data_IF_465543783468
#
_entry.id   IF_465543783468
#
_cell.length_a   1.000
_cell.length_b   1.000
_cell.length_c   1.000
_cell.angle_alpha   90.00
_cell.angle_beta   90.00
_cell.angle_gamma   90.00
#
_symmetry.space_group_name_H-M   'P 1'
#
loop_
_entity.id
_entity.type
_entity.pdbx_description
1 polymer ?
#
# COMPACT_ATOMS: atom_id res chain seq x y z
N UNK A 1 -28.02 -4.61 -9.73
CA UNK A 1 -28.86 -6.06 -8.82
C UNK A 1 -27.91 -6.72 -9.38
N UNK A 2 -26.96 -7.32 -8.28
CA UNK A 2 -26.02 -8.85 -7.77
C UNK A 2 -25.88 -8.23 -6.62
N UNK A 3 -26.58 -8.76 -5.63
CA UNK A 3 -26.99 -8.64 -4.12
C UNK A 3 -25.93 -10.37 -3.68
N UNK A 4 -25.02 -9.91 -3.28
CA UNK A 4 -23.82 -11.44 -2.87
C UNK A 4 -24.01 -11.35 -0.85
N UNK A 5 -25.49 -11.30 -0.82
CA UNK A 5 -25.82 -11.68 0.71
C UNK A 5 -25.58 -12.97 0.93
N UNK A 6 -25.12 -14.07 1.08
CA UNK A 6 -25.05 -14.96 1.71
C UNK A 6 -25.25 -14.81 3.48
N UNK A 7 -26.44 -15.48 3.94
CA UNK A 7 -26.79 -15.70 5.46
C UNK A 7 -25.49 -16.70 5.98
N UNK A 8 -24.84 -16.07 6.92
CA UNK A 8 -23.72 -16.57 7.53
C UNK A 8 -22.74 -15.77 7.20
N UNK A 9 -21.83 -15.33 7.99
CA UNK A 9 -20.82 -14.65 7.84
C UNK A 9 -19.00 -15.17 7.22
N UNK A 10 -19.54 -16.20 6.57
CA UNK A 10 -18.00 -16.62 5.91
C UNK A 10 -17.61 -15.67 4.69
N UNK A 11 -16.90 -14.76 4.74
CA UNK A 11 -16.09 -14.41 4.06
C UNK A 11 -14.87 -15.35 3.15
N UNK A 12 -15.35 -15.46 1.73
CA UNK A 12 -14.59 -16.37 0.83
C UNK A 12 -13.38 -15.76 0.55
N UNK A 13 -12.29 -16.07 0.87
CA UNK A 13 -10.83 -15.88 0.10
C UNK A 13 -10.91 -15.95 -1.45
N UNK A 14 -11.09 -15.30 -2.12
CA UNK A 14 -11.33 -15.92 -3.54
C UNK A 14 -10.14 -15.72 -4.39
N UNK A 15 -9.77 -17.18 -4.66
CA UNK A 15 -8.38 -17.40 -5.41
C UNK A 15 -8.73 -16.05 -6.61
N UNK A 16 -6.62 -16.07 -6.73
CA UNK A 16 -7.53 -15.12 -7.97
C UNK A 16 -7.05 -15.80 -9.11
N UNK A 17 -8.30 -14.97 -9.92
CA UNK A 17 -8.68 -16.00 -11.50
C UNK A 17 -7.73 -14.93 -12.42
N UNK A 18 -7.07 -14.22 -12.29
CA UNK A 18 -6.38 -13.06 -13.06
C UNK A 18 -4.90 -12.87 -12.87
N UNK A 19 -3.81 -13.12 -13.29
CA UNK A 19 -2.86 -13.18 -13.06
C UNK A 19 -1.46 -11.51 -12.86
N UNK A 20 -2.78 -10.67 -12.97
CA UNK A 20 -2.19 -9.32 -12.05
C UNK A 20 -3.27 -8.94 -11.35
N UNK A 21 -3.05 -8.12 -10.37
CA UNK A 21 -1.74 -8.59 -9.62
C UNK A 21 -1.01 -9.52 -8.60
N UNK A 22 0.56 -9.11 -8.92
CA UNK A 22 0.94 -10.53 -8.35
C UNK A 22 1.18 -10.25 -6.98
N UNK A 23 1.17 -9.39 -6.53
CA UNK A 23 0.45 -8.99 -5.18
C UNK A 23 -0.66 -9.90 -4.28
N UNK A 24 -1.33 -10.12 -5.19
CA UNK A 24 -2.73 -10.87 -4.36
C UNK A 24 -2.06 -12.65 -4.74
N UNK A 25 -1.64 -13.00 -5.59
CA UNK A 25 -0.68 -14.34 -5.52
C UNK A 25 0.05 -14.69 -4.06
N UNK A 26 0.75 -14.05 -4.04
CA UNK A 26 2.00 -13.67 -2.67
C UNK A 26 1.08 -13.85 -1.74
N UNK A 27 0.20 -12.60 -1.30
CA UNK A 27 -0.57 -12.45 -0.34
C UNK A 27 -1.45 -13.30 0.13
N UNK A 28 -2.28 -13.81 -0.68
CA UNK A 28 -3.27 -15.04 -0.73
C UNK A 28 -2.59 -16.13 0.49
N UNK A 29 -1.26 -17.03 0.10
CA UNK A 29 -1.27 -17.84 1.12
C UNK A 29 -0.67 -17.28 2.40
N UNK A 30 0.03 -15.86 2.21
CA UNK A 30 0.61 -15.44 3.29
C UNK A 30 -0.29 -15.13 4.19
N UNK A 31 -1.56 -14.26 3.96
CA UNK A 31 -2.81 -13.99 4.60
C UNK A 31 -3.47 -15.42 5.18
N UNK A 32 -3.46 -16.62 4.46
CA UNK A 32 -4.46 -18.04 5.14
C UNK A 32 -3.20 -18.26 6.54
N UNK A 33 -1.50 -18.47 6.65
CA UNK A 33 -0.77 -18.72 7.31
C UNK A 33 -0.93 -17.24 8.62
N UNK A 34 -0.95 -15.65 8.29
CA UNK A 34 -1.40 -15.10 8.98
C UNK A 34 -3.03 -15.30 9.75
N UNK A 35 -3.99 -15.50 9.38
CA UNK A 35 -4.97 -16.00 9.82
C UNK A 35 -5.21 -16.80 10.90
N UNK A 36 -3.79 -17.71 10.82
CA UNK A 36 -3.72 -18.92 12.07
C UNK A 36 -3.22 -18.15 13.27
N UNK A 37 -2.48 -17.38 13.01
CA UNK A 37 -1.73 -16.24 14.19
C UNK A 37 -2.72 -15.21 14.78
N UNK A 38 -2.70 -15.09 15.85
CA UNK A 38 -2.95 -14.25 16.85
C UNK A 38 -2.97 -12.68 16.44
N UNK A 39 -2.48 -12.36 15.38
CA UNK A 39 -2.12 -11.08 15.18
C UNK A 39 -3.03 -10.59 14.51
N UNK A 40 -3.07 -8.78 15.22
CA UNK A 40 -4.10 -7.97 14.42
C UNK A 40 -3.81 -7.22 13.18
N UNK A 41 -4.66 -6.91 12.39
CA UNK A 41 -4.17 -5.87 11.53
C UNK A 41 -2.92 -4.91 11.49
N UNK A 42 -3.02 -4.02 12.42
CA UNK A 42 -2.49 -2.62 12.82
C UNK A 42 -0.93 -3.28 13.15
N UNK A 43 -1.13 -4.41 13.52
CA UNK A 43 0.70 -5.19 14.11
C UNK A 43 1.23 -5.59 12.38
N UNK A 44 0.41 -6.42 11.66
CA UNK A 44 1.17 -6.63 10.52
C UNK A 44 1.14 -5.30 9.72
N UNK A 45 0.79 -4.21 9.71
CA UNK A 45 0.87 -2.80 9.26
C UNK A 45 2.34 -1.94 9.72
N UNK A 46 2.50 -2.92 10.66
CA UNK A 46 3.30 -2.20 11.72
C UNK A 46 4.60 -3.16 11.10
N UNK A 47 4.69 -4.10 10.76
CA UNK A 47 5.61 -5.11 10.45
C UNK A 47 6.04 -4.60 8.63
N UNK A 48 4.98 -4.33 7.67
CA UNK A 48 4.91 -3.65 6.80
C UNK A 48 5.70 -2.31 6.18
N UNK A 49 5.57 -1.49 7.10
CA UNK A 49 6.51 0.09 7.53
C UNK A 49 7.86 -0.67 7.96
N UNK A 50 7.93 -1.23 9.07
CA UNK A 50 9.28 -1.53 9.33
C UNK A 50 10.26 -2.14 8.27
N UNK A 51 9.29 -3.22 7.63
CA UNK A 51 10.23 -3.93 6.28
C UNK A 51 10.91 -2.34 5.34
N UNK A 52 9.60 -1.87 4.71
CA UNK A 52 9.40 -0.54 4.01
C UNK A 52 10.76 0.33 4.37
N UNK A 53 11.04 0.59 5.27
CA UNK A 53 11.91 1.74 6.06
C UNK A 53 13.22 1.07 6.32
N UNK A 54 13.14 -0.36 6.32
CA UNK A 54 14.42 -1.17 6.05
C UNK A 54 14.92 -0.88 4.78
N UNK A 55 13.91 -1.39 3.57
CA UNK A 55 14.45 -1.49 2.36
C UNK A 55 14.70 0.02 2.16
N UNK A 56 14.15 1.07 2.09
CA UNK A 56 14.71 2.05 1.96
C UNK A 56 15.71 2.48 2.52
N UNK A 57 16.25 2.34 4.19
CA UNK A 57 17.58 2.43 4.50
C UNK A 57 18.72 2.00 3.34
N UNK A 58 18.55 0.25 3.26
CA UNK A 58 19.09 -0.43 1.88
C UNK A 58 20.03 0.39 0.66
N UNK A 59 18.35 0.90 0.03
CA UNK A 59 18.73 1.68 -0.94
C UNK A 59 19.54 2.86 -0.63
N UNK A 60 19.19 3.53 0.86
CA UNK A 60 20.64 4.90 0.99
C UNK A 60 21.84 4.40 1.06
N UNK A 61 22.15 3.17 1.36
CA UNK A 61 23.52 2.86 1.31
C UNK A 61 24.57 3.08 -0.39
N UNK A 62 23.51 3.37 -1.19
CA UNK A 62 24.52 3.30 -2.65
C UNK A 62 25.06 2.01 -3.58
N UNK A 63 24.99 0.49 -2.71
CA UNK A 63 25.65 -0.49 -3.05
C UNK A 63 24.69 -1.23 -4.14
N UNK A 64 25.35 -1.77 -5.40
CA UNK A 64 24.26 -2.50 -5.74
C UNK A 64 23.83 -3.84 -5.05
N UNK A 65 24.42 -4.41 -4.64
CA UNK A 65 24.09 -5.53 -3.73
C UNK A 65 22.94 -4.86 -2.14
N UNK A 66 23.33 -4.22 -1.76
CA UNK A 66 22.41 -3.05 -0.67
C UNK A 66 20.68 -2.72 -1.51
N UNK A 67 20.96 -2.45 -2.82
CA UNK A 67 19.77 -2.14 -3.60
C UNK A 67 18.98 -3.25 -3.70
N UNK A 68 19.37 -4.97 -4.14
CA UNK A 68 18.55 -5.99 -4.19
C UNK A 68 18.07 -6.78 -3.38
N UNK A 69 18.89 -6.57 -1.78
CA UNK A 69 18.14 -6.42 -0.45
C UNK A 69 17.05 -5.16 -0.32
N UNK A 70 17.43 -4.49 -0.52
CA UNK A 70 16.21 -3.37 -0.40
C UNK A 70 14.96 -3.34 -0.95
N UNK A 71 15.33 -4.15 -2.71
CA UNK A 71 13.84 -4.46 -3.34
C UNK A 71 13.52 -5.50 -2.96
N UNK A 72 14.05 -6.56 -2.36
CA UNK A 72 13.28 -7.76 -1.72
C UNK A 72 12.35 -7.32 -0.34
N UNK A 73 12.78 -5.97 0.56
CA UNK A 73 12.24 -5.59 2.05
C UNK A 73 10.93 -4.61 1.25
N UNK A 74 11.30 -4.46 0.05
CA UNK A 74 9.87 -3.58 -0.18
C UNK A 74 8.60 -4.45 -0.97
N UNK A 75 9.45 -5.74 -1.70
CA UNK A 75 8.25 -6.85 -1.91
C UNK A 75 7.76 -7.71 -1.15
N UNK A 76 8.33 -8.05 0.08
CA UNK A 76 8.08 -8.31 1.93
C UNK A 76 6.75 -6.91 2.21
N UNK A 77 7.51 -6.10 1.87
CA UNK A 77 6.41 -4.72 2.54
C UNK A 77 4.93 -4.55 1.92
N UNK A 78 4.86 -4.47 0.57
CA UNK A 78 3.89 -4.30 -0.14
C UNK A 78 3.01 -5.69 -0.19
N UNK A 79 3.64 -6.84 0.37
CA UNK A 79 2.89 -8.16 0.34
C UNK A 79 2.20 -8.09 1.97
N UNK A 80 3.05 -7.75 3.02
CA UNK A 80 2.64 -7.26 4.09
C UNK A 80 1.32 -6.50 4.37
N UNK A 81 1.19 -5.62 3.71
CA UNK A 81 0.52 -4.27 3.73
C UNK A 81 -0.92 -4.95 2.76
N UNK A 82 -0.84 -5.44 1.91
CA UNK A 82 -1.87 -5.97 1.06
C UNK A 82 -2.41 -7.12 1.95
N UNK A 83 -1.91 -8.16 2.88
CA UNK A 83 -2.08 -9.16 4.02
C UNK A 83 -3.01 -8.32 5.32
N UNK A 84 -2.93 -7.09 5.29
CA UNK A 84 -3.45 -6.19 6.96
C UNK A 84 -4.86 -6.32 6.20
N UNK A 85 -5.07 -5.58 5.18
CA UNK A 85 -6.42 -4.86 4.75
C UNK A 85 -7.69 -6.63 4.25
N UNK A 86 -7.04 -7.78 4.12
CA UNK A 86 -7.22 -8.59 3.89
C UNK A 86 -7.96 -9.62 5.18
N UNK A 87 -6.78 -9.54 6.65
CA UNK A 87 -7.16 -10.01 7.35
C UNK A 87 -8.08 -9.36 8.20
N UNK A 88 -7.79 -7.75 8.07
CA UNK A 88 -9.07 -7.06 8.70
C UNK A 88 -10.68 -7.12 8.00
N UNK A 89 -10.65 -7.52 7.05
CA UNK A 89 -12.30 -7.91 6.23
C UNK A 89 -12.02 -8.88 6.55
N UNK A 90 -10.93 -10.18 6.96
CA UNK A 90 -11.83 -11.54 7.13
C UNK A 90 -12.14 -11.73 8.50
N UNK A 91 -11.10 -10.57 9.76
CA UNK A 91 -11.70 -11.18 11.28
C UNK A 91 -12.54 -10.02 11.07
N UNK A 92 -13.67 -9.29 10.87
CA UNK A 92 -14.00 -8.27 11.12
C UNK A 92 -13.33 -6.56 11.77
N UNK A 93 -12.24 -7.08 11.32
CA UNK A 93 -11.49 -6.01 12.65
C UNK A 93 -11.35 -4.75 11.74
N UNK A 94 -12.07 -4.78 10.39
CA UNK A 94 -11.77 -3.30 9.86
C UNK A 94 -11.79 -1.84 10.81
N UNK A 95 -10.85 -1.00 10.71
CA UNK A 95 -11.54 0.16 11.73
C UNK A 95 -10.69 1.64 10.62
N UNK A 96 -11.54 2.64 11.13
CA UNK A 96 -11.42 4.04 10.66
C UNK A 96 -9.88 4.06 11.19
N UNK A 97 -9.36 3.82 11.86
CA UNK A 97 -7.73 4.46 12.34
C UNK A 97 -6.60 3.35 11.83
N UNK A 98 -7.21 2.02 11.91
CA UNK A 98 -6.51 1.18 10.81
C UNK A 98 -6.24 1.75 9.26
N UNK A 99 -6.98 2.07 8.53
CA UNK A 99 -6.83 2.60 7.30
C UNK A 99 -6.25 3.69 7.43
N UNK A 100 -6.47 4.89 8.09
CA UNK A 100 -5.53 5.93 8.38
C UNK A 100 -4.20 5.94 8.85
N UNK A 101 -3.82 4.70 9.62
CA UNK A 101 -2.37 3.74 10.08
C UNK A 101 -1.65 2.90 8.79
N UNK A 102 -2.41 2.70 7.79
CA UNK A 102 -2.43 2.16 6.39
C UNK A 102 -1.72 3.10 5.60
N UNK A 103 -2.65 3.87 5.47
CA UNK A 103 -2.39 5.38 4.77
C UNK A 103 -1.09 5.99 4.95
N UNK A 104 -0.77 6.52 6.05
CA UNK A 104 0.41 6.71 6.78
C UNK A 104 1.27 6.08 5.91
N UNK A 105 1.41 4.57 6.50
CA UNK A 105 2.42 3.51 6.47
C UNK A 105 2.84 3.76 5.16
N UNK A 106 2.07 3.60 4.06
CA UNK A 106 2.62 3.94 2.63
C UNK A 106 2.80 5.38 2.54
N UNK A 107 2.43 6.41 2.79
CA UNK A 107 3.11 7.50 2.34
C UNK A 107 4.58 7.89 2.92
N UNK A 108 4.66 7.23 4.13
CA UNK A 108 5.92 7.41 5.12
C UNK A 108 6.91 6.53 4.20
N UNK A 109 6.47 5.00 3.94
CA UNK A 109 7.69 4.26 3.26
C UNK A 109 8.14 4.86 1.53
N UNK A 110 6.62 5.22 1.14
CA UNK A 110 7.25 5.75 -0.52
C UNK A 110 8.06 7.04 -0.23
N UNK A 111 7.99 7.75 0.86
CA UNK A 111 8.37 8.76 1.20
C UNK A 111 10.11 8.88 1.36
N UNK A 112 10.33 7.59 2.17
CA UNK A 112 11.83 7.11 2.57
C UNK A 112 12.34 6.87 1.48
N UNK A 113 11.45 5.91 0.57
CA UNK A 113 12.23 4.79 -0.66
C UNK A 113 12.69 5.79 -1.62
N UNK A 114 11.82 6.99 -1.96
CA UNK A 114 12.27 7.79 -2.56
C UNK A 114 13.56 8.63 -2.71
N UNK A 115 13.66 9.68 -1.14
CA UNK A 115 15.01 9.89 -0.68
C UNK A 115 15.59 9.17 -0.61
N UNK A 116 15.72 7.92 0.16
CA UNK A 116 16.75 7.09 0.46
C UNK A 116 17.54 6.65 -1.00
N UNK A 117 16.93 5.99 -2.04
CA UNK A 117 17.59 5.91 -3.34
C UNK A 117 17.85 7.03 -3.94
N UNK A 118 17.32 8.46 -3.93
CA UNK A 118 17.83 9.45 -4.44
C UNK A 118 19.39 10.00 -3.95
N UNK A 119 19.43 9.76 -2.16
CA UNK A 119 20.27 10.03 -1.75
C UNK A 119 21.66 8.95 -2.03
N UNK A 120 21.19 7.70 -2.12
CA UNK A 120 21.99 6.20 -2.27
C UNK A 120 22.82 6.67 -3.60
N UNK A 121 21.89 7.10 -4.57
CA UNK A 121 22.50 7.15 -5.89
C UNK A 121 23.35 8.19 -6.42
N UNK A 122 22.73 9.28 -5.29
CA UNK A 122 23.80 10.54 -5.47
C UNK A 122 25.44 10.45 -5.02
N UNK A 123 25.58 9.50 -3.99
CA UNK A 123 26.63 9.27 -3.41
C UNK A 123 27.23 8.27 -4.10
N UNK A 124 26.86 7.14 -4.96
CA UNK A 124 27.25 5.69 -5.39
C UNK A 124 27.94 6.65 -6.88
N UNK A 125 27.28 7.78 -7.25
CA UNK A 125 27.76 8.12 -8.90
C UNK A 125 28.44 9.50 -8.33
N UNK A 126 28.66 10.35 -7.24
CA UNK A 126 29.24 11.76 -7.39
C UNK A 126 27.93 12.55 -7.78
N UNK A 127 27.05 12.42 -8.03
CA UNK A 127 26.26 13.35 -8.92
C UNK A 127 24.98 13.89 -8.28
N UNK A 128 24.96 14.74 -7.92
CA UNK A 128 24.04 15.67 -6.90
C UNK A 128 22.62 15.83 -7.78
N UNK A 129 21.92 15.72 -8.93
CA UNK A 129 21.57 15.70 -9.56
C UNK A 129 20.30 14.16 -9.21
N UNK A 130 20.80 13.29 -8.58
CA UNK A 130 20.00 11.99 -8.00
C UNK A 130 19.58 12.55 -6.78
N UNK A 131 20.10 13.50 -6.07
CA UNK A 131 19.60 13.68 -4.34
C UNK A 131 18.11 14.70 -4.85
N UNK A 132 18.30 15.44 -6.05
CA UNK A 132 17.33 16.60 -6.25
C UNK A 132 16.06 15.56 -6.83
N UNK A 133 16.10 14.96 -7.79
CA UNK A 133 15.37 13.84 -8.13
C UNK A 133 14.44 12.77 -7.41
N UNK A 134 15.33 12.65 -5.95
CA UNK A 134 14.42 11.87 -5.36
C UNK A 134 13.97 12.52 -4.21
N UNK A 135 14.27 13.81 -3.98
CA UNK A 135 13.41 14.59 -3.01
C UNK A 135 11.95 15.28 -3.67
N UNK A 136 12.58 15.46 -5.42
CA UNK A 136 11.33 15.88 -5.67
C UNK A 136 10.31 14.67 -5.67
N UNK A 137 10.60 13.47 -6.03
CA UNK A 137 9.67 12.35 -6.08
C UNK A 137 9.19 11.90 -4.70
N UNK A 138 9.60 12.64 -3.39
CA UNK A 138 8.98 12.30 -2.29
C UNK A 138 7.80 13.77 -1.57
N UNK A 139 8.23 14.95 -2.69
CA UNK A 139 7.43 15.56 -2.56
C UNK A 139 6.44 15.28 -3.55
N UNK A 140 6.27 14.67 -4.74
CA UNK A 140 5.50 14.12 -5.16
C UNK A 140 4.72 12.97 -4.72
N UNK A 141 5.08 12.25 -3.80
CA UNK A 141 4.57 11.00 -3.31
C UNK A 141 3.66 12.20 -1.82
N UNK A 142 4.16 12.81 -1.35
CA UNK A 142 3.45 13.86 -0.35
C UNK A 142 2.37 14.81 -0.24
N UNK A 143 2.68 15.41 -2.01
CA UNK A 143 1.18 15.67 -3.12
C UNK A 143 -0.21 14.55 -2.97
N UNK A 144 0.39 13.46 -3.25
CA UNK A 144 -0.22 11.87 -3.72
C UNK A 144 -1.33 11.85 -2.34
N UNK A 145 -0.37 11.74 -1.39
CA UNK A 145 -1.08 11.30 0.03
C UNK A 145 -2.07 12.89 0.48
N UNK A 146 -1.63 14.02 0.32
CA UNK A 146 -2.61 14.95 0.85
C UNK A 146 -3.72 14.87 -0.11
N UNK A 147 -3.50 14.81 -1.70
CA UNK A 147 -4.93 14.70 -2.32
C UNK A 147 -6.04 13.66 -2.62
N UNK A 148 -5.20 12.85 -1.67
CA UNK A 148 -6.31 11.79 -1.30
C UNK A 148 -6.95 11.72 -0.15
N UNK A 149 -6.03 12.52 0.95
CA UNK A 149 -6.69 12.97 2.07
C UNK A 149 -7.40 13.91 2.05
N UNK A 150 -8.00 15.06 1.34
CA UNK A 150 -8.59 15.83 0.93
C UNK A 150 -9.98 14.92 0.33
N UNK A 151 -9.93 14.12 -0.58
CA UNK A 151 -10.78 12.95 -0.84
C UNK A 151 -11.60 12.51 -0.34
N UNK A 152 -10.68 11.60 0.90
CA UNK A 152 -11.58 10.85 1.89
C UNK A 152 -12.10 11.92 2.83
N UNK A 153 -11.61 12.90 3.03
CA UNK A 153 -11.87 13.84 3.90
C UNK A 153 -13.53 14.25 2.86
N UNK A 154 -13.44 14.64 2.07
CA UNK A 154 -14.57 15.46 1.43
C UNK A 154 -15.55 14.35 0.98
N UNK A 155 -15.21 12.89 0.53
CA UNK A 155 -16.31 11.51 0.42
C UNK A 155 -17.14 11.36 1.96
N UNK A 156 -16.39 11.71 3.31
CA UNK A 156 -16.61 11.30 4.91
C UNK A 156 -17.63 12.58 4.91
N UNK A 157 -17.49 13.75 4.81
CA UNK A 157 -18.17 14.65 4.70
C UNK A 157 -19.38 15.21 3.71
N UNK A 158 -19.24 14.52 2.61
CA UNK A 158 -20.21 14.95 1.46
C UNK A 158 -20.81 13.14 1.08
N UNK A 159 -21.21 12.29 1.50
CA UNK A 159 -21.63 11.00 1.25
C UNK A 159 -22.84 10.74 -0.01
N UNK A 160 -23.41 11.49 -0.12
CA UNK A 160 -24.56 11.69 -1.27
C UNK A 160 -24.00 12.49 -2.90
N UNK A 161 -22.46 13.10 -2.52
CA UNK A 161 -22.02 13.63 -3.99
C UNK A 161 -20.91 12.45 -4.28
N UNK A 162 -20.35 11.59 -3.35
CA UNK A 162 -19.65 10.36 -3.54
C UNK A 162 -20.01 9.30 -4.23
N UNK A 163 -21.63 9.37 -3.87
CA UNK A 163 -22.21 7.99 -4.57
C UNK A 163 -22.60 8.72 -6.54
N UNK A 164 -22.99 10.37 -6.46
CA UNK A 164 -23.46 10.49 -7.66
C UNK A 164 -21.97 10.67 -8.68
N UNK A 165 -20.71 11.11 -8.31
CA UNK A 165 -19.63 10.85 -8.67
C UNK A 165 -18.79 9.59 -8.86
N UNK A 166 -19.24 8.46 -8.32
CA UNK A 166 -18.77 7.12 -8.63
C UNK A 166 -19.83 6.62 -9.47
N UNK A 167 -21.16 6.67 -9.30
CA UNK A 167 -22.13 6.75 -11.03
C UNK A 167 -21.77 7.36 -12.27
N UNK A 168 -21.15 8.87 -12.16
CA UNK A 168 -20.62 9.01 -13.12
C UNK A 168 -19.08 9.15 -13.56
N UNK A 169 -18.02 8.25 -13.22
CA UNK A 169 -17.21 7.44 -12.96
C UNK A 169 -16.88 5.81 -13.58
N UNK A 170 -18.88 5.33 -13.12
CA UNK A 170 -19.01 4.08 -13.69
C UNK A 170 -19.32 3.94 -14.90
N UNK A 171 -20.16 5.01 -15.17
CA UNK A 171 -20.83 5.37 -16.91
C UNK A 171 -19.87 5.98 -17.76
N UNK A 172 -18.55 6.02 -17.04
CA UNK A 172 -17.48 6.71 -17.99
C UNK A 172 -16.75 4.98 -18.62
N UNK A 173 -16.97 4.04 -18.24
CA UNK A 173 -15.88 3.04 -19.07
C UNK A 173 -16.48 3.55 -20.77
N UNK A 174 -15.48 3.60 -21.61
CA UNK A 174 -15.94 3.08 -22.77
C UNK A 174 -16.44 1.68 -23.28
N UNK A 175 -17.21 1.86 -23.86
CA UNK A 175 -17.66 0.75 -24.39
C UNK A 175 -16.36 -0.08 -25.47
N UNK A 176 -16.09 -1.02 -25.00
CA UNK A 176 -15.79 -2.08 -25.97
C UNK A 176 -13.38 -1.68 -25.97
#
# INVERSE_FOLDING_TARGET
>A
MAENSTPEGVYTLSRPAQLLPLTRHLSYPLTLFLLKLPISPNQVTALSLAAGLAGAWCFSLGTGNAGVIGGLFLIICYTLDNCDGEIARLKNLSSDWGAQFDDLADWLVDGAFFAGLGYGVSVATSEAIWLWLGLAATAGATIDYVIDLIFHSRAKKNPAAATREQTAKGERKPED
#
